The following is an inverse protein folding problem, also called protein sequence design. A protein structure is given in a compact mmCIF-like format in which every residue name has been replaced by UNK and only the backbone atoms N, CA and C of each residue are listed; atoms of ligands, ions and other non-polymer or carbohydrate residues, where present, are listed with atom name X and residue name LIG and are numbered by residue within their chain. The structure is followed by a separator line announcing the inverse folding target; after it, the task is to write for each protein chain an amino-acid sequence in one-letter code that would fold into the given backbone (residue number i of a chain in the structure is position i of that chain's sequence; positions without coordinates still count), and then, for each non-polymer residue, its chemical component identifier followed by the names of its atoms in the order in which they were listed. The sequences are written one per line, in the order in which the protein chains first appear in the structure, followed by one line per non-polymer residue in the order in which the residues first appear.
data_IF_340777457227
#
_entry.id   IF_340777457227
#
_cell.length_a   1.000
_cell.length_b   1.000
_cell.length_c   1.000
_cell.angle_alpha   90.00
_cell.angle_beta   90.00
_cell.angle_gamma   90.00
#
_symmetry.space_group_name_H-M   'P 1'
#
loop_
_entity.id
_entity.type
_entity.pdbx_description
1 polymer ?
#
# COMPACT_ATOMS: atom_id res chain seq x y z
N UNK A 1 19.71 29.58 -53.50
CA UNK A 1 19.40 28.40 -54.75
C UNK A 1 18.07 27.90 -53.20
N UNK A 2 17.20 28.03 -54.19
CA UNK A 2 15.48 27.48 -53.72
C UNK A 2 15.13 26.46 -54.10
N UNK A 3 15.11 25.69 -52.34
CA UNK A 3 14.88 24.18 -52.49
C UNK A 3 13.46 24.40 -52.93
N UNK A 4 12.64 23.77 -53.94
CA UNK A 4 11.90 23.24 -54.48
C UNK A 4 10.65 22.69 -53.45
N UNK A 5 10.02 22.95 -52.63
CA UNK A 5 8.99 22.41 -51.84
C UNK A 5 8.16 21.80 -52.48
N UNK A 6 7.76 21.68 -52.97
CA UNK A 6 6.79 21.00 -54.09
C UNK A 6 7.40 19.93 -54.14
N UNK A 7 8.81 19.97 -54.56
CA UNK A 7 9.08 18.49 -54.96
C UNK A 7 9.54 18.08 -53.61
N UNK A 8 10.05 18.84 -52.77
CA UNK A 8 10.40 18.24 -50.81
C UNK A 8 9.02 17.59 -50.64
N UNK A 9 7.70 18.19 -51.01
CA UNK A 9 6.69 17.59 -50.57
C UNK A 9 6.64 16.60 -50.99
N UNK A 10 6.30 16.17 -52.33
CA UNK A 10 6.37 14.92 -53.17
C UNK A 10 7.03 13.37 -52.91
N UNK A 11 8.30 13.76 -52.85
CA UNK A 11 8.87 13.11 -51.98
C UNK A 11 9.30 12.65 -50.62
N UNK A 12 8.55 13.31 -49.58
CA UNK A 12 8.18 12.95 -47.96
C UNK A 12 6.89 11.94 -48.79
N UNK A 13 6.24 12.47 -49.60
CA UNK A 13 4.40 11.74 -49.45
C UNK A 13 4.72 10.05 -50.12
N UNK A 14 5.87 10.23 -51.30
CA UNK A 14 6.11 8.63 -51.62
C UNK A 14 6.78 7.59 -50.21
N UNK A 15 7.82 8.34 -49.59
CA UNK A 15 8.30 7.68 -48.31
C UNK A 15 7.22 7.63 -47.38
N UNK A 16 6.25 7.94 -47.16
CA UNK A 16 5.23 7.82 -46.20
C UNK A 16 4.31 6.06 -46.74
N UNK A 17 4.85 5.06 -46.19
CA UNK A 17 3.95 3.93 -46.82
C UNK A 17 2.55 4.06 -45.95
N UNK A 18 1.48 3.55 -46.34
CA UNK A 18 0.09 3.95 -46.07
C UNK A 18 0.62 3.26 -44.94
N UNK A 19 -0.41 3.48 -43.99
CA UNK A 19 -0.54 2.94 -42.19
C UNK A 19 -1.03 1.35 -42.67
N UNK A 20 -0.46 0.51 -42.11
CA UNK A 20 -1.08 -0.83 -42.52
C UNK A 20 -2.51 -1.41 -42.32
N UNK A 21 -2.78 -1.97 -43.35
CA UNK A 21 -4.30 -2.47 -43.37
C UNK A 21 -4.32 -3.31 -41.41
N UNK A 22 -5.54 -3.13 -41.07
CA UNK A 22 -5.95 -3.49 -39.63
C UNK A 22 -4.88 -5.07 -39.56
N UNK A 23 -4.47 -5.19 -38.55
CA UNK A 23 -3.23 -6.39 -38.64
C UNK A 23 -4.50 -7.41 -37.80
N UNK A 24 -4.88 -8.48 -38.44
CA UNK A 24 -5.48 -9.67 -38.26
C UNK A 24 -4.13 -10.66 -37.58
N UNK A 25 -4.42 -11.37 -36.07
CA UNK A 25 -3.92 -11.95 -35.11
C UNK A 25 -5.00 -13.29 -35.09
N UNK A 26 -3.96 -15.00 -35.64
CA UNK A 26 -4.76 -16.39 -35.32
C UNK A 26 -4.61 -16.34 -33.82
N UNK A 27 -5.87 -17.07 -33.78
CA UNK A 27 -6.18 -17.30 -32.54
C UNK A 27 -7.03 -19.13 -32.19
N UNK A 28 -6.25 -19.62 -30.96
CA UNK A 28 -6.60 -20.83 -30.89
C UNK A 28 -8.23 -21.15 -30.84
N UNK A 29 -8.63 -19.96 -30.61
CA UNK A 29 -10.63 -20.05 -30.26
C UNK A 29 -10.97 -19.58 -31.01
N UNK A 30 -11.25 -18.49 -31.69
CA UNK A 30 -11.86 -17.65 -32.80
C UNK A 30 -11.48 -17.03 -34.04
N UNK A 31 -10.38 -18.00 -34.26
CA UNK A 31 -9.82 -17.40 -36.07
C UNK A 31 -8.98 -16.98 -35.78
N UNK A 32 -8.96 -15.84 -37.26
CA UNK A 32 -8.64 -14.26 -36.99
C UNK A 32 -9.29 -13.34 -36.56
N UNK A 33 -8.26 -12.59 -35.05
CA UNK A 33 -9.29 -11.15 -34.67
C UNK A 33 -8.52 -10.47 -34.95
N UNK A 34 -9.21 -9.05 -35.15
CA UNK A 34 -8.00 -7.75 -34.99
C UNK A 34 -7.88 -7.76 -33.13
N UNK A 35 -6.89 -6.88 -33.20
CA UNK A 35 -6.66 -6.32 -31.92
C UNK A 35 -7.85 -6.07 -31.36
N UNK A 36 -9.00 -4.49 -32.06
CA UNK A 36 -10.13 -4.11 -31.43
C UNK A 36 -10.93 -5.18 -30.95
N UNK A 37 -11.16 -6.62 -31.73
CA UNK A 37 -11.77 -7.68 -30.98
C UNK A 37 -11.13 -8.27 -30.08
N UNK A 38 -10.08 -8.36 -29.95
CA UNK A 38 -9.10 -9.47 -29.07
C UNK A 38 -9.69 -8.75 -27.21
N UNK A 39 -9.50 -7.08 -27.50
CA UNK A 39 -9.65 -6.50 -26.46
C UNK A 39 -11.43 -6.28 -25.89
N UNK A 40 -12.18 -6.55 -26.64
CA UNK A 40 -13.61 -6.52 -26.73
C UNK A 40 -13.90 -7.71 -26.28
N UNK A 41 -13.44 -8.83 -26.17
CA UNK A 41 -13.82 -10.48 -26.20
C UNK A 41 -12.95 -10.78 -25.24
N UNK A 42 -11.94 -10.19 -24.57
CA UNK A 42 -11.16 -10.84 -23.35
C UNK A 42 -11.44 -9.90 -22.25
N UNK A 43 -11.87 -8.49 -22.35
CA UNK A 43 -12.06 -7.29 -21.29
C UNK A 43 -12.70 -7.77 -20.29
N UNK A 44 -14.11 -8.72 -20.62
CA UNK A 44 -15.78 -8.86 -19.64
C UNK A 44 -15.12 -9.75 -18.57
N UNK A 45 -14.54 -10.57 -19.32
CA UNK A 45 -13.58 -11.80 -18.20
C UNK A 45 -12.68 -11.47 -17.41
N UNK A 46 -11.48 -10.86 -17.53
CA UNK A 46 -10.76 -9.82 -16.89
C UNK A 46 -10.94 -8.93 -15.97
N UNK A 47 -12.11 -8.05 -16.42
CA UNK A 47 -12.42 -7.35 -15.35
C UNK A 47 -13.79 -8.17 -14.11
N UNK A 48 -14.15 -9.25 -14.73
CA UNK A 48 -14.85 -10.14 -13.84
C UNK A 48 -13.39 -10.87 -12.59
N UNK A 49 -12.65 -11.38 -12.98
CA UNK A 49 -11.62 -11.91 -12.52
C UNK A 49 -11.29 -10.92 -11.47
N UNK A 50 -10.94 -9.56 -12.20
CA UNK A 50 -10.42 -8.54 -11.25
C UNK A 50 -11.02 -8.47 -9.91
N UNK A 51 -12.38 -8.16 -10.43
CA UNK A 51 -13.18 -8.17 -8.78
C UNK A 51 -13.44 -8.92 -8.33
N UNK A 52 -13.31 -10.36 -8.77
CA UNK A 52 -13.52 -11.85 -7.64
C UNK A 52 -12.14 -11.39 -7.20
N UNK A 53 -11.16 -11.19 -7.27
CA UNK A 53 -9.78 -11.32 -6.62
C UNK A 53 -9.64 -9.69 -6.11
N UNK A 54 -10.53 -8.86 -5.84
CA UNK A 54 -10.78 -7.56 -4.92
C UNK A 54 -9.13 -7.21 -5.16
N UNK A 55 -9.25 -6.61 -6.16
CA UNK A 55 -8.18 -5.77 -7.40
C UNK A 55 -9.27 -3.87 -6.92
N UNK A 56 -8.49 -2.81 -6.53
CA UNK A 56 -9.31 -1.33 -6.51
C UNK A 56 -9.63 -1.22 -7.69
N UNK A 57 -11.07 -1.31 -7.30
CA UNK A 57 -12.06 -0.75 -8.75
C UNK A 57 -11.81 0.04 -9.59
N UNK A 58 -10.71 1.23 -8.79
CA UNK A 58 -10.66 2.28 -9.52
C UNK A 58 -9.80 2.44 -10.58
N UNK A 59 -8.81 1.78 -10.12
CA UNK A 59 -7.28 1.11 -11.32
C UNK A 59 -7.67 -0.07 -12.01
N UNK A 60 -8.89 -0.84 -12.47
CA UNK A 60 -8.96 -1.79 -12.73
C UNK A 60 -9.16 -1.66 -14.59
N UNK A 61 -9.55 -0.53 -14.69
CA UNK A 61 -9.41 0.02 -16.23
C UNK A 61 -7.76 0.00 -16.79
N UNK A 62 -7.44 0.84 -16.00
CA UNK A 62 -5.65 0.92 -16.21
C UNK A 62 -4.91 0.29 -15.92
N UNK A 63 -5.09 -0.82 -15.13
CA UNK A 63 -4.40 -2.23 -15.02
C UNK A 63 -4.65 -3.35 -16.44
N UNK A 64 -6.49 -3.00 -16.59
CA UNK A 64 -6.33 -3.91 -18.15
C UNK A 64 -5.68 -3.40 -19.27
N UNK A 65 -5.84 -2.06 -19.27
CA UNK A 65 -5.24 -0.61 -20.28
C UNK A 65 -3.52 -1.43 -20.74
N UNK A 66 -3.17 -1.47 -19.47
CA UNK A 66 -1.57 -1.61 -19.55
C UNK A 66 -1.35 -3.78 -19.58
N UNK A 67 -2.17 -4.64 -19.38
CA UNK A 67 -1.97 -5.41 -20.13
C UNK A 67 -2.12 -6.22 -21.01
N UNK A 68 -3.32 -5.21 -21.98
CA UNK A 68 -3.19 -5.28 -23.66
C UNK A 68 -2.01 -4.40 -24.13
N UNK A 69 -1.63 -3.49 -23.68
CA UNK A 69 -0.33 -2.90 -24.44
C UNK A 69 1.05 -3.51 -24.23
N UNK A 70 0.81 -4.68 -23.58
CA UNK A 70 2.09 -5.71 -23.69
C UNK A 70 1.42 -6.37 -24.52
N UNK A 71 0.03 -6.94 -24.68
CA UNK A 71 -0.05 -7.83 -25.20
C UNK A 71 -0.10 -7.40 -27.02
N UNK A 72 -0.10 -5.97 -27.37
CA UNK A 72 0.25 -5.82 -27.88
C UNK A 72 1.47 -5.41 -29.18
N UNK A 73 2.27 -5.70 -28.16
CA UNK A 73 4.36 -5.07 -28.18
C UNK A 73 4.06 -6.62 -28.39
N UNK A 74 3.55 -7.74 -27.95
CA UNK A 74 4.30 -8.79 -27.78
C UNK A 74 3.72 -9.69 -29.44
N UNK A 75 2.63 -9.07 -29.92
CA UNK A 75 1.81 -9.45 -31.20
C UNK A 75 2.43 -9.04 -32.07
N UNK A 76 3.17 -7.50 -32.19
CA UNK A 76 3.83 -7.03 -32.64
C UNK A 76 5.31 -7.82 -33.12
N UNK A 77 6.20 -8.71 -32.28
CA UNK A 77 6.80 -9.12 -32.44
C UNK A 77 6.60 -10.60 -32.86
N UNK A 78 5.72 -11.06 -32.55
CA UNK A 78 5.10 -12.43 -32.68
C UNK A 78 3.54 -12.66 -32.79
N UNK A 79 2.97 -12.67 -34.45
CA UNK A 79 1.65 -12.37 -34.51
C UNK A 79 1.02 -13.69 -34.45
N UNK A 80 1.83 -14.88 -34.19
CA UNK A 80 0.96 -16.22 -34.18
C UNK A 80 0.57 -16.75 -32.63
N UNK A 81 1.41 -16.03 -31.60
CA UNK A 81 1.58 -16.09 -30.35
C UNK A 81 0.16 -16.33 -29.41
N UNK A 82 -1.20 -16.29 -30.34
CA UNK A 82 -2.40 -16.59 -29.76
C UNK A 82 -2.92 -17.52 -30.16
N UNK A 83 -2.22 -18.40 -30.94
CA UNK A 83 -2.81 -19.48 -32.01
C UNK A 83 -2.96 -20.88 -31.58
N UNK A 84 -2.34 -20.88 -30.27
CA UNK A 84 -1.92 -22.17 -29.53
C UNK A 84 -2.75 -22.02 -28.12
N UNK A 85 -2.75 -20.86 -27.87
CA UNK A 85 -3.66 -20.24 -26.28
C UNK A 85 -5.26 -20.62 -26.76
N UNK A 86 -6.42 -21.35 -25.55
CA UNK A 86 -7.38 -20.84 -25.39
C UNK A 86 -7.63 -19.29 -25.02
N UNK A 87 -9.17 -19.28 -25.10
CA UNK A 87 -9.32 -18.07 -24.41
C UNK A 87 -9.20 -18.08 -23.13
N UNK A 88 -9.19 -18.93 -22.27
CA UNK A 88 -9.15 -18.62 -20.62
C UNK A 88 -7.35 -18.27 -20.74
N UNK A 89 -6.64 -19.09 -21.90
CA UNK A 89 -5.06 -19.12 -21.65
C UNK A 89 -4.65 -17.73 -21.79
N UNK A 90 -5.29 -16.56 -22.78
CA UNK A 90 -5.27 -15.74 -23.30
C UNK A 90 -5.27 -14.37 -21.70
N UNK A 91 -6.93 -14.60 -21.47
CA UNK A 91 -7.07 -13.82 -20.30
C UNK A 91 -6.10 -13.78 -19.36
N UNK A 92 -5.37 -15.21 -18.84
CA UNK A 92 -4.69 -15.45 -17.74
C UNK A 92 -3.01 -14.71 -18.26
N UNK A 93 -3.02 -14.70 -19.46
CA UNK A 93 -1.56 -13.83 -20.12
C UNK A 93 -1.46 -12.43 -20.03
N UNK A 94 -3.05 -11.78 -19.85
CA UNK A 94 -3.15 -10.32 -20.34
C UNK A 94 -2.88 -10.29 -18.54
N UNK A 95 -3.76 -10.70 -18.01
CA UNK A 95 -4.03 -10.80 -16.65
C UNK A 95 -2.58 -10.23 -15.52
N UNK A 96 -1.79 -11.62 -15.99
CA UNK A 96 -0.11 -11.79 -15.51
C UNK A 96 0.86 -10.58 -15.76
N UNK A 97 0.50 -9.72 -16.48
CA UNK A 97 0.80 -8.97 -17.72
C UNK A 97 0.26 -7.33 -17.19
N UNK A 98 -0.65 -7.49 -16.72
CA UNK A 98 -1.45 -6.11 -16.49
C UNK A 98 -0.60 -5.53 -14.94
N UNK A 99 0.38 -5.28 -14.57
CA UNK A 99 1.32 -5.01 -13.44
C UNK A 99 0.37 -4.96 -12.09
N UNK A 100 -0.18 -6.20 -12.26
CA UNK A 100 -0.60 -6.37 -10.78
C UNK A 100 0.04 -6.25 -9.52
N UNK A 101 1.37 -6.91 -9.70
CA UNK A 101 2.37 -6.65 -8.79
C UNK A 101 2.47 -5.03 -8.54
N UNK A 102 2.98 -4.46 -8.99
CA UNK A 102 3.34 -3.19 -9.37
C UNK A 102 1.91 -2.12 -8.37
N UNK A 103 0.55 -2.32 -9.19
CA UNK A 103 -0.27 -1.55 -8.62
C UNK A 103 -0.35 -1.80 -6.72
N UNK A 104 -0.50 -3.52 -6.45
CA UNK A 104 -0.23 -3.81 -5.19
C UNK A 104 0.84 -3.48 -4.48
N UNK A 105 1.69 -3.02 -5.33
CA UNK A 105 3.19 -2.40 -4.45
C UNK A 105 3.02 -0.75 -4.68
N UNK A 106 2.48 -0.12 -5.36
CA UNK A 106 1.86 0.92 -5.15
C UNK A 106 0.95 1.51 -4.26
N UNK A 107 -0.24 0.86 -4.14
CA UNK A 107 -1.31 0.54 -2.69
C UNK A 107 -0.61 0.18 -1.44
N UNK A 108 0.52 -0.67 -1.32
CA UNK A 108 1.13 -1.05 -0.52
C UNK A 108 2.21 0.00 -0.06
N UNK A 109 2.60 0.85 -0.66
CA UNK A 109 3.81 1.77 -0.63
C UNK A 109 2.69 3.36 -0.09
N UNK A 110 1.31 3.95 -0.46
CA UNK A 110 0.19 4.37 0.33
C UNK A 110 -0.71 4.43 1.19
N UNK A 111 -0.34 3.02 1.47
CA UNK A 111 -0.69 2.40 2.71
C UNK A 111 -0.67 3.36 3.63
N UNK A 112 -1.47 4.12 3.89
CA UNK A 112 -1.92 4.73 5.44
C UNK A 112 -1.51 4.11 6.85
N UNK A 113 -0.72 4.47 7.71
CA UNK A 113 -0.46 3.57 8.68
C UNK A 113 -1.83 3.13 9.66
N UNK A 114 -3.00 3.18 9.15
CA UNK A 114 -3.59 2.09 9.83
C UNK A 114 -3.87 0.68 9.39
N UNK A 115 -3.69 0.50 8.53
CA UNK A 115 -3.37 -1.14 7.98
C UNK A 115 -2.34 -1.71 9.06
N UNK A 116 -1.40 -0.85 9.34
CA UNK A 116 -0.11 -1.50 10.10
C UNK A 116 -0.89 -1.88 11.35
N UNK A 117 -1.62 -0.81 11.78
CA UNK A 117 -2.73 -1.60 13.49
C UNK A 117 -3.62 -2.73 13.32
N UNK A 118 -4.10 -2.89 12.36
CA UNK A 118 -5.18 -3.85 11.78
C UNK A 118 -4.71 -5.02 11.68
N UNK A 119 -3.48 -5.21 11.23
CA UNK A 119 -2.64 -6.12 10.34
C UNK A 119 -1.12 -6.48 11.04
N UNK A 120 -1.26 -7.33 12.03
CA UNK A 120 -0.15 -7.72 13.14
C UNK A 120 0.32 -8.75 12.03
N UNK A 121 0.76 -8.65 10.86
CA UNK A 121 1.37 -9.40 10.01
C UNK A 121 3.00 -9.07 9.95
N UNK A 122 3.74 -9.66 9.27
CA UNK A 122 4.91 -9.93 9.54
C UNK A 122 6.19 -8.59 9.26
N UNK A 123 6.81 -8.22 10.18
CA UNK A 123 7.72 -6.75 10.19
C UNK A 123 8.60 -6.93 8.83
N UNK A 124 8.90 -7.78 8.42
CA UNK A 124 9.37 -7.93 6.97
C UNK A 124 9.36 -7.35 5.78
N UNK A 125 7.80 -6.82 5.74
CA UNK A 125 6.90 -5.94 4.38
C UNK A 125 7.66 -4.19 4.65
N UNK A 126 7.79 -4.08 5.05
CA UNK A 126 8.25 -2.41 5.33
C UNK A 126 9.47 -1.73 5.04
N UNK A 127 10.00 -2.32 4.44
CA UNK A 127 11.62 -1.32 3.71
C UNK A 127 11.08 0.35 2.97
N UNK A 128 11.41 1.20 3.98
CA UNK A 128 11.07 2.80 3.03
C UNK A 128 12.60 2.60 2.07
N UNK A 129 11.45 2.16 0.23
CA UNK A 129 12.71 2.40 -0.51
C UNK A 129 12.40 3.64 -1.46
N UNK A 130 13.51 4.66 -1.23
CA UNK A 130 13.36 6.43 -1.92
C UNK A 130 14.67 6.34 -2.81
N UNK A 131 15.15 5.15 -3.36
CA UNK A 131 16.63 4.97 -3.68
C UNK A 131 16.48 4.55 -5.26
N UNK A 132 15.78 5.64 -6.40
CA UNK A 132 15.82 5.23 -7.57
C UNK A 132 16.38 6.45 -7.89
N UNK A 133 17.61 6.22 -8.63
CA UNK A 133 18.27 7.26 -9.26
C UNK A 133 18.10 8.06 -10.58
N UNK A 134 16.69 8.35 -11.02
CA UNK A 134 16.70 8.83 -12.19
C UNK A 134 16.54 10.30 -12.43
N UNK A 135 17.19 10.94 -13.20
CA UNK A 135 17.74 11.85 -13.54
C UNK A 135 16.95 13.08 -13.78
N UNK A 136 16.74 14.42 -12.58
CA UNK A 136 15.36 14.85 -12.00
C UNK A 136 15.54 15.92 -13.87
N UNK A 137 14.44 16.02 -14.53
CA UNK A 137 14.51 17.20 -15.71
C UNK A 137 14.22 18.69 -15.56
N UNK A 138 13.22 18.75 -14.14
CA UNK A 138 13.01 20.06 -13.88
C UNK A 138 14.12 20.98 -12.52
N UNK A 139 14.44 21.97 -12.61
CA UNK A 139 15.17 22.40 -11.55
C UNK A 139 14.46 22.63 -10.13
N UNK A 140 12.77 23.04 -10.02
CA UNK A 140 11.80 22.76 -8.60
C UNK A 140 12.30 21.68 -8.07
N UNK A 141 11.69 20.57 -9.10
CA UNK A 141 11.87 18.85 -8.39
C UNK A 141 13.10 18.59 -7.93
N UNK A 142 14.40 19.29 -8.48
CA UNK A 142 15.71 19.20 -7.91
C UNK A 142 15.56 20.01 -6.57
N UNK A 143 15.12 20.98 -7.12
CA UNK A 143 15.42 21.71 -5.30
C UNK A 143 14.70 21.48 -4.11
N UNK A 144 13.38 20.99 -4.43
CA UNK A 144 12.39 20.20 -3.73
C UNK A 144 13.17 18.55 -2.98
N UNK A 145 14.00 17.86 -4.02
CA UNK A 145 14.67 16.31 -3.82
C UNK A 145 16.25 16.86 -2.79
N UNK A 146 16.75 18.08 -2.86
CA UNK A 146 17.69 18.82 -2.07
C UNK A 146 17.22 19.07 -0.83
N UNK A 147 16.03 20.02 -0.73
CA UNK A 147 15.48 20.50 0.13
C UNK A 147 15.34 19.21 1.57
N UNK A 148 14.36 18.10 0.71
CA UNK A 148 14.16 17.35 1.54
C UNK A 148 15.40 16.18 1.91
N UNK A 149 15.94 16.59 1.72
CA UNK A 149 17.75 15.43 1.91
C UNK A 149 18.49 16.46 2.83
N UNK A 150 18.21 17.52 3.06
CA UNK A 150 18.75 18.38 4.09
C UNK A 150 18.31 17.94 5.02
N UNK A 151 16.87 18.16 5.41
CA UNK A 151 15.64 17.67 6.34
C UNK A 151 16.10 16.92 6.77
N UNK A 152 16.41 14.84 5.95
CA UNK A 152 16.36 13.91 6.26
C UNK A 152 18.21 14.29 6.99
N UNK A 153 18.68 14.54 6.53
CA UNK A 153 20.34 14.80 7.34
C UNK A 153 20.48 15.15 8.50
N UNK A 154 19.27 16.56 8.37
CA UNK A 154 19.36 17.25 9.49
C UNK A 154 18.71 16.44 10.76
N UNK A 155 17.46 15.69 10.89
CA UNK A 155 16.94 15.19 11.54
C UNK A 155 17.86 13.83 12.05
N UNK A 156 18.28 13.25 11.19
CA UNK A 156 19.09 12.29 11.23
C UNK A 156 20.19 12.56 12.38
N UNK A 157 20.83 12.86 12.14
CA UNK A 157 21.66 13.76 12.63
C UNK A 157 21.49 13.85 14.12
N UNK A 158 20.53 15.04 14.39
CA UNK A 158 19.81 15.60 15.66
C UNK A 158 19.54 14.21 16.52
N UNK A 159 19.10 12.95 15.85
CA UNK A 159 18.66 11.65 16.23
C UNK A 159 19.52 10.66 16.98
N UNK A 160 21.09 10.89 16.23
CA UNK A 160 22.18 10.19 15.92
C UNK A 160 22.41 10.94 17.51
N UNK A 161 22.70 12.22 17.59
CA UNK A 161 23.13 12.83 18.38
C UNK A 161 22.76 12.70 20.04
N UNK A 162 20.98 12.98 19.78
CA UNK A 162 20.01 12.36 21.16
C UNK A 162 20.32 11.42 21.92
N UNK A 163 20.16 10.27 20.63
CA UNK A 163 20.67 8.78 21.26
C UNK A 163 21.87 8.13 21.25
N UNK A 164 22.69 9.17 21.00
CA UNK A 164 24.58 8.46 21.06
C UNK A 164 24.89 7.41 21.90
N UNK A 165 24.27 7.48 22.76
CA UNK A 165 24.59 6.94 24.79
C UNK A 165 23.75 5.24 24.71
N UNK A 166 23.12 5.48 23.86
CA UNK A 166 21.52 3.87 23.92
C UNK A 166 21.86 3.38 22.41
N UNK A 167 22.80 2.52 22.55
CA UNK A 167 22.46 1.01 21.88
C UNK A 167 21.61 0.60 20.93
N UNK A 168 20.25 0.65 21.75
CA UNK A 168 18.89 -0.04 21.10
C UNK A 168 18.34 1.23 20.29
N UNK A 169 18.53 2.55 20.67
CA UNK A 169 17.53 3.44 20.05
C UNK A 169 18.27 3.79 18.84
N UNK A 170 19.69 3.63 18.81
CA UNK A 170 20.49 4.15 17.54
C UNK A 170 20.75 2.53 16.57
N UNK A 171 21.00 1.32 17.26
CA UNK A 171 20.12 0.29 16.47
C UNK A 171 18.46 0.49 16.12
N UNK A 172 17.96 0.86 16.60
CA UNK A 172 16.17 1.45 16.04
C UNK A 172 16.49 2.73 15.05
N UNK A 173 17.43 3.40 14.92
CA UNK A 173 17.24 4.31 13.99
C UNK A 173 17.98 3.30 12.70
N UNK A 174 19.15 2.75 13.13
CA UNK A 174 19.71 2.21 11.70
C UNK A 174 18.27 1.16 11.36
N UNK A 175 18.27 0.63 11.86
CA UNK A 175 16.40 -0.30 11.49
C UNK A 175 15.44 0.44 10.52
N UNK A 176 14.95 1.81 11.36
CA UNK A 176 14.63 2.67 10.38
C UNK A 176 14.95 3.13 9.12
N UNK A 177 16.11 3.49 8.92
CA UNK A 177 16.53 4.15 7.77
C UNK A 177 17.18 3.04 7.12
N UNK A 178 17.28 1.86 6.86
CA UNK A 178 17.95 0.64 6.03
C UNK A 178 17.17 -0.50 5.74
N UNK A 179 17.55 -1.39 4.71
CA UNK A 179 16.38 -2.56 4.94
C UNK A 179 17.22 -3.62 5.63
N UNK A 180 17.73 -3.87 6.52
CA UNK A 180 18.16 -4.65 7.67
C UNK A 180 17.12 -5.16 8.19
N UNK A 181 17.17 -7.03 8.00
CA UNK A 181 16.81 -7.47 8.81
C UNK A 181 16.06 -7.21 10.42
N UNK A 182 14.35 -7.92 10.50
CA UNK A 182 14.16 -6.97 12.14
C UNK A 182 14.97 -8.02 12.90
N UNK A 183 15.57 -9.27 12.79
CA UNK A 183 16.47 -10.29 13.54
C UNK A 183 18.02 -9.59 13.78
N UNK A 184 18.23 -9.30 12.51
CA UNK A 184 19.74 -8.35 13.05
C UNK A 184 19.95 -7.16 13.64
N UNK A 185 18.78 -6.15 13.48
CA UNK A 185 18.44 -5.22 13.93
C UNK A 185 18.42 -5.25 15.90
N UNK A 186 17.75 -6.09 15.50
CA UNK A 186 17.31 -6.64 17.34
C UNK A 186 18.35 -7.34 18.03
N UNK A 187 19.19 -8.27 16.90
CA UNK A 187 20.43 -8.43 17.52
C UNK A 187 21.84 -7.46 17.50
N UNK A 188 21.88 -5.85 17.43
CA UNK A 188 22.38 -5.17 17.55
C UNK A 188 22.01 -4.31 18.48
N UNK A 189 20.89 -4.59 18.88
CA UNK A 189 20.09 -3.45 20.01
C UNK A 189 20.40 -4.35 21.37
N UNK A 190 20.95 -6.11 21.34
CA UNK A 190 20.94 -6.53 22.35
C UNK A 190 19.47 -7.26 22.92
N UNK A 191 18.47 -7.10 22.27
CA UNK A 191 16.90 -7.42 22.29
C UNK A 191 16.52 -8.51 21.89
N UNK A 192 17.38 -9.50 20.95
CA UNK A 192 16.47 -10.99 20.12
C UNK A 192 15.64 -11.58 21.39
N UNK A 193 15.06 -12.68 20.52
CA UNK A 193 14.27 -13.11 21.18
C UNK A 193 12.86 -12.65 21.38
N UNK A 194 12.86 -12.87 22.90
CA UNK A 194 11.29 -12.64 23.76
C UNK A 194 11.52 -10.31 24.12
N UNK A 195 12.58 -10.19 24.13
CA UNK A 195 12.50 -8.84 24.12
C UNK A 195 12.47 -8.16 22.80
N UNK A 196 12.04 -8.79 21.78
CA UNK A 196 12.10 -8.08 20.35
C UNK A 196 11.14 -7.16 20.21
N UNK A 197 9.84 -8.00 20.97
CA UNK A 197 8.46 -7.17 20.59
C UNK A 197 8.51 -6.29 21.50
N UNK A 198 9.56 -5.99 22.83
CA UNK A 198 9.72 -5.07 23.94
C UNK A 198 10.56 -3.55 23.15
N UNK A 199 11.31 -4.20 22.36
CA UNK A 199 12.42 -3.54 21.50
C UNK A 199 11.52 -2.70 20.25
N UNK A 200 10.49 -3.15 19.73
CA UNK A 200 9.48 -2.57 18.71
C UNK A 200 8.36 -1.76 19.21
N UNK A 201 7.98 -2.27 20.58
CA UNK A 201 7.26 -0.99 20.88
C UNK A 201 7.27 0.15 22.07
N UNK A 202 8.96 0.11 22.20
CA UNK A 202 9.20 0.68 23.44
C UNK A 202 10.11 1.60 23.08
N UNK A 203 10.96 1.07 21.92
CA UNK A 203 11.95 2.15 21.67
C UNK A 203 11.61 2.26 19.55
N UNK A 204 11.42 1.68 19.16
CA UNK A 204 11.09 1.84 17.39
C UNK A 204 10.05 2.49 16.99
N UNK A 205 8.97 2.09 17.52
CA UNK A 205 7.61 2.86 17.38
C UNK A 205 7.87 4.15 18.04
N UNK A 206 8.01 4.77 19.06
CA UNK A 206 8.46 5.72 19.30
C UNK A 206 9.49 6.65 18.62
N UNK A 207 10.52 6.34 18.42
CA UNK A 207 11.57 6.90 17.53
C UNK A 207 11.05 6.84 15.62
N UNK A 208 9.52 6.05 15.57
CA UNK A 208 9.56 6.40 14.07
C UNK A 208 8.16 7.80 14.64
N UNK A 209 8.09 7.61 15.16
CA UNK A 209 6.81 8.92 16.00
C UNK A 209 7.41 10.02 15.70
N UNK A 210 8.57 10.28 16.51
CA UNK A 210 9.67 11.10 16.69
C UNK A 210 9.79 11.38 15.12
N UNK A 211 10.98 11.00 14.46
CA UNK A 211 11.24 11.59 13.20
C UNK A 211 9.96 11.91 12.17
N UNK A 212 8.66 11.38 12.55
CA UNK A 212 7.45 11.76 11.51
C UNK A 212 7.28 13.40 11.87
N UNK A 213 7.28 13.58 13.27
CA UNK A 213 7.14 15.21 14.15
C UNK A 213 8.30 15.61 13.56
N UNK A 214 9.40 15.33 13.67
CA UNK A 214 10.80 16.70 13.49
C UNK A 214 10.75 16.72 11.73
N UNK A 215 10.21 15.92 10.70
CA UNK A 215 9.95 15.91 9.43
C UNK A 215 9.20 16.11 8.95
N UNK A 216 7.96 17.03 9.95
CA UNK A 216 6.99 17.72 9.50
C UNK A 216 6.14 17.06 8.46
N UNK A 217 6.40 15.52 8.75
CA UNK A 217 5.51 14.92 8.36
C UNK A 217 4.01 14.57 8.77
N UNK A 218 2.92 15.36 8.04
CA UNK A 218 2.25 15.39 8.64
C UNK A 218 1.17 13.82 9.07
N UNK A 219 0.64 13.71 10.31
CA UNK A 219 -0.54 12.59 10.25
C UNK A 219 -1.57 13.18 9.18
N UNK A 220 -1.52 12.95 8.20
CA UNK A 220 -3.24 12.95 7.09
C UNK A 220 -4.30 13.16 7.97
N UNK A 221 -4.86 14.01 8.56
CA UNK A 221 -6.20 13.73 8.50
C UNK A 221 -7.12 12.93 9.75
N UNK A 222 -6.40 12.21 10.55
CA UNK A 222 -7.58 11.56 11.54
C UNK A 222 -6.86 11.39 13.26
N UNK A 223 -7.16 12.32 13.85
CA UNK A 223 -7.71 12.43 15.01
C UNK A 223 -8.18 10.61 15.32
N UNK A 224 -7.66 10.21 16.30
CA UNK A 224 -8.17 8.97 16.67
C UNK A 224 -9.27 8.55 17.45
N UNK A 225 -9.72 7.45 17.44
CA UNK A 225 -11.10 7.70 18.60
C UNK A 225 -10.54 7.65 19.89
N UNK A 226 -9.72 7.57 20.71
CA UNK A 226 -9.43 7.56 21.55
C UNK A 226 -8.52 9.13 22.21
N UNK A 227 -7.76 9.97 20.86
CA UNK A 227 -7.96 11.03 21.16
C UNK A 227 -9.05 12.00 21.16
N UNK A 228 -9.79 11.61 20.38
CA UNK A 228 -11.69 12.42 20.49
C UNK A 228 -12.14 12.02 22.30
N UNK A 229 -12.13 10.97 22.44
CA UNK A 229 -12.94 10.71 23.64
C UNK A 229 -11.31 11.63 24.77
N UNK A 230 -10.45 11.66 24.83
CA UNK A 230 -9.67 12.42 25.31
C UNK A 230 -9.33 13.83 25.83
N UNK A 231 -10.57 14.47 24.36
CA UNK A 231 -10.68 15.48 24.20
C UNK A 231 -12.17 15.81 24.89
N UNK A 232 -12.34 14.57 24.99
CA UNK A 232 -14.05 15.07 26.07
C UNK A 232 -15.33 14.44 25.01
N UNK A 233 -15.01 14.27 23.83
CA UNK A 233 -16.16 13.77 22.79
C UNK A 233 -16.49 12.21 23.05
N UNK A 234 -16.82 11.80 24.15
CA UNK A 234 -17.79 10.95 24.96
C UNK A 234 -18.71 10.30 24.04
N UNK A 235 -19.70 11.00 23.68
CA UNK A 235 -20.87 10.63 22.85
C UNK A 235 -20.90 9.43 22.08
N UNK A 236 -20.45 9.31 20.96
CA UNK A 236 -19.66 8.07 20.28
C UNK A 236 -19.83 6.61 20.88
N UNK A 237 -19.10 6.89 21.79
CA UNK A 237 -18.78 5.55 23.18
C UNK A 237 -19.49 5.52 24.06
N UNK A 238 -20.48 6.25 24.63
CA UNK A 238 -21.82 6.33 25.63
C UNK A 238 -23.10 5.46 24.42
N UNK A 239 -22.99 5.98 23.19
CA UNK A 239 -24.19 5.59 22.68
C UNK A 239 -23.89 4.21 22.08
N UNK A 240 -22.62 3.72 22.06
CA UNK A 240 -22.44 2.34 21.49
C UNK A 240 -22.07 1.59 22.70
N UNK A 241 -21.84 1.93 24.04
CA UNK A 241 -21.94 0.79 25.17
C UNK A 241 -23.68 1.02 25.44
N UNK A 242 -24.83 1.80 25.27
CA UNK A 242 -25.61 1.79 25.42
C UNK A 242 -26.04 0.86 24.25
N UNK A 243 -25.95 0.61 23.35
CA UNK A 243 -26.48 0.15 22.27
C UNK A 243 -25.89 -1.84 22.68
N UNK A 244 -25.25 -2.03 22.95
CA UNK A 244 -24.55 -3.48 23.45
C UNK A 244 -25.36 -3.54 24.44
N UNK A 245 -25.29 -2.82 25.76
CA UNK A 245 -26.34 -3.38 26.72
C UNK A 245 -27.85 -3.56 26.74
N UNK A 246 -28.12 -2.34 25.55
CA UNK A 246 -29.54 -2.93 25.22
C UNK A 246 -29.49 -4.43 24.69
N UNK A 247 -28.66 -4.66 23.81
CA UNK A 247 -28.69 -5.78 22.70
C UNK A 247 -28.40 -7.32 23.58
N UNK A 248 -28.12 -6.83 24.84
CA UNK A 248 -27.67 -8.54 25.89
C UNK A 248 -26.01 -8.75 26.04
N UNK A 249 -25.27 -8.08 25.27
CA UNK A 249 -24.01 -8.10 25.15
C UNK A 249 -23.32 -7.29 26.52
N UNK A 250 -23.47 -7.53 27.08
CA UNK A 250 -22.83 -7.18 28.67
C UNK A 250 -20.85 -7.25 28.34
N UNK A 251 -20.72 -8.19 27.87
CA UNK A 251 -19.11 -8.48 27.39
C UNK A 251 -18.60 -7.57 26.27
N UNK A 252 -18.69 -6.96 25.40
CA UNK A 252 -18.71 -5.65 24.37
C UNK A 252 -18.78 -4.43 25.14
N UNK A 253 -19.70 -4.29 25.98
CA UNK A 253 -19.86 -3.30 26.56
C UNK A 253 -19.12 -2.90 27.90
N UNK A 254 -18.30 -4.37 28.00
CA UNK A 254 -17.04 -3.90 29.42
C UNK A 254 -16.16 -3.68 28.96
N UNK A 255 -16.02 -4.16 27.38
CA UNK A 255 -14.27 -4.42 26.25
C UNK A 255 -14.91 -2.94 26.28
N UNK A 256 -15.83 -2.20 25.85
CA UNK A 256 -15.62 -0.90 25.11
C UNK A 256 -15.10 0.01 26.39
N UNK A 257 -15.90 0.38 27.70
CA UNK A 257 -15.39 0.61 28.58
C UNK A 257 -14.23 0.93 29.02
N UNK A 258 -13.67 -0.68 28.94
CA UNK A 258 -12.14 -0.84 29.20
C UNK A 258 -11.27 -0.58 28.28
N UNK A 259 -11.44 -0.39 26.70
CA UNK A 259 -10.51 0.40 26.50
C UNK A 259 -10.11 1.81 25.75
N UNK A 260 -11.57 2.40 26.54
CA UNK A 260 -11.69 3.90 26.53
C UNK A 260 -10.82 4.10 27.85
N UNK A 261 -10.49 3.32 28.95
CA UNK A 261 -9.92 3.74 30.52
C UNK A 261 -8.42 3.23 29.81
N UNK A 262 -8.02 2.83 28.98
CA UNK A 262 -7.02 2.16 28.87
C UNK A 262 -6.55 0.98 29.49
N UNK A 263 -7.24 -0.09 30.47
CA UNK A 263 -7.16 -1.26 30.47
C UNK A 263 -6.56 -2.24 30.10
N UNK A 264 -5.49 -2.71 30.72
CA UNK A 264 -4.97 -3.89 29.97
C UNK A 264 -5.82 -4.95 30.08
N UNK A 265 -5.16 -6.18 29.01
CA UNK A 265 -5.94 -7.31 28.83
C UNK A 265 -5.86 -8.26 30.02
N UNK A 266 -5.09 -8.09 31.13
CA UNK A 266 -5.35 -8.99 32.51
C UNK A 266 -6.29 -8.51 32.92
N UNK A 267 -6.56 -6.99 33.22
CA UNK A 267 -7.43 -6.36 34.01
C UNK A 267 -8.77 -6.74 33.11
N UNK A 268 -9.15 -7.00 32.10
CA UNK A 268 -10.40 -7.21 31.15
C UNK A 268 -10.59 -8.81 31.45
N UNK A 269 -9.58 -9.71 31.26
CA UNK A 269 -9.73 -11.20 31.55
C UNK A 269 -10.03 -11.23 32.83
N UNK A 270 -9.66 -11.00 33.78
CA UNK A 270 -10.04 -10.96 35.54
C UNK A 270 -11.27 -10.69 35.67
N UNK A 271 -11.55 -9.25 35.25
CA UNK A 271 -13.14 -8.62 34.93
C UNK A 271 -14.39 -9.61 34.21
N UNK A 272 -14.07 -10.47 33.22
CA UNK A 272 -14.72 -11.15 32.08
C UNK A 272 -15.07 -12.60 32.78
N UNK A 273 -13.84 -13.15 33.75
CA UNK A 273 -14.01 -14.51 33.47
C UNK A 273 -13.55 -15.52 32.09
N UNK A 274 -12.89 -14.65 31.22
CA UNK A 274 -12.89 -15.32 29.38
C UNK A 274 -11.04 -15.66 29.36
N UNK A 275 -11.16 -16.44 28.46
CA UNK A 275 -9.68 -16.63 28.16
C UNK A 275 -9.22 -15.64 27.28
N UNK A 276 -7.76 -15.59 27.27
CA UNK A 276 -6.87 -14.54 26.71
C UNK A 276 -7.34 -14.54 25.28
N UNK A 277 -7.80 -15.39 24.61
CA UNK A 277 -8.08 -15.14 22.96
C UNK A 277 -9.38 -14.85 23.11
N UNK A 278 -10.36 -15.17 23.95
CA UNK A 278 -11.69 -14.55 23.37
C UNK A 278 -11.73 -13.11 24.02
N UNK A 279 -10.61 -12.46 25.23
CA UNK A 279 -10.44 -11.05 25.30
C UNK A 279 -9.57 -10.14 24.22
N UNK A 280 -8.94 -11.34 23.79
CA UNK A 280 -8.06 -10.36 22.42
C UNK A 280 -9.25 -10.12 21.42
N UNK A 281 -9.93 -11.33 20.65
CA UNK A 281 -11.35 -10.98 19.62
C UNK A 281 -11.94 -10.10 20.42
N UNK A 282 -12.62 -10.26 21.81
CA UNK A 282 -13.58 -9.14 22.01
C UNK A 282 -13.01 -7.71 21.71
N UNK A 283 -11.49 -6.84 22.61
CA UNK A 283 -10.82 -5.90 22.54
C UNK A 283 -11.22 -5.46 20.48
N UNK A 284 -10.42 -6.44 19.74
CA UNK A 284 -10.42 -6.25 18.18
C UNK A 284 -11.29 -5.61 17.91
N UNK A 285 -12.81 -5.85 18.07
CA UNK A 285 -13.98 -6.30 17.40
C UNK A 285 -14.32 -4.67 18.14
N UNK A 286 -14.51 -4.80 19.44
CA UNK A 286 -14.46 -3.12 20.26
C UNK A 286 -13.78 -1.86 19.49
N UNK A 287 -12.30 -2.27 19.16
CA UNK A 287 -11.48 -1.47 18.25
C UNK A 287 -12.47 -1.05 16.76
N UNK A 288 -12.79 -1.77 16.42
CA UNK A 288 -13.80 -1.85 15.28
C UNK A 288 -14.86 -1.07 15.07
N UNK A 289 -15.63 -1.22 16.13
CA UNK A 289 -16.83 -0.47 16.04
C UNK A 289 -16.72 1.03 16.61
N UNK A 290 -15.84 1.02 17.38
CA UNK A 290 -14.72 2.42 17.99
C UNK A 290 -14.39 3.00 17.46
N UNK A 291 -13.81 2.59 15.86
CA UNK A 291 -13.46 3.13 14.58
C UNK A 291 -14.93 3.99 13.67
N UNK A 292 -15.30 2.89 13.50
CA UNK A 292 -16.74 2.76 12.99
C UNK A 292 -17.55 4.44 13.26
N UNK A 293 -17.82 4.53 14.68
CA UNK A 293 -18.84 5.76 15.64
C UNK A 293 -18.21 6.69 15.54
N UNK A 294 -16.74 6.45 15.51
CA UNK A 294 -16.01 7.95 15.51
C UNK A 294 -15.45 8.49 14.24
N UNK A 295 -15.78 7.88 12.93
CA UNK A 295 -15.43 7.80 11.49
C UNK A 295 -14.00 7.69 11.46
N UNK A 296 -13.55 7.40 12.29
CA UNK A 296 -12.30 7.03 11.65
C UNK A 296 -11.83 5.80 11.03
N UNK A 297 -10.94 5.54 10.31
CA UNK A 297 -10.94 4.76 9.85
C UNK A 297 -10.14 3.36 10.06
N UNK A 298 -10.71 1.90 9.77
CA UNK A 298 -10.49 0.78 10.50
C UNK A 298 -9.31 0.06 9.50
#
# INVERSE_FOLDING_TARGET
MEIDREALRAHIRTQIRPFPSEQHYPTGWNGNMTFAELRTTLTPSINRLMRYYRYVEVDIPDMIQHGFMRLWEELSKQSDLLSTLDQGGAVKWVMYRSGISHYRKFYRREMYLEDLATRSGDPDEFIIDGYEGGFYRDHARYAEAVDLRTDIEQVMTFMGEKYQHSRAHLAALYYITTSVALDDAAALAERSGTKKAWWLTSVVKPMREELCELLGLERPGRTTWQEKVRAGDDTPLLHLVDHFQKAGDDRMAVALRGLAKNESTQAMMDQLDLPKTHVHYLRRKAHQELNRAYGCIA
#
